data_IF_533018083272
#
_entry.id   IF_533018083272
#
_cell.length_a   1.000
_cell.length_b   1.000
_cell.length_c   1.000
_cell.angle_alpha   90.00
_cell.angle_beta   90.00
_cell.angle_gamma   90.00
#
_symmetry.space_group_name_H-M   'P 1'
#
loop_
_entity.id
_entity.type
_entity.pdbx_description
1 polymer ?
#
# COMPACT_ATOMS: atom_id res chain seq x y z
N UNK A 1 16.78 -7.60 -9.85
CA UNK A 1 15.87 -8.28 -8.65
C UNK A 1 14.89 -7.93 -9.40
N UNK A 2 13.87 -9.24 -8.95
CA UNK A 2 12.31 -8.69 -9.64
C UNK A 2 11.44 -8.28 -8.42
N UNK A 3 10.68 -7.00 -9.17
CA UNK A 3 9.89 -6.03 -8.36
C UNK A 3 9.33 -6.91 -7.13
N UNK A 4 8.83 -8.01 -6.78
CA UNK A 4 8.50 -8.42 -5.74
C UNK A 4 9.48 -8.41 -4.86
N UNK A 5 10.71 -9.23 -5.07
CA UNK A 5 11.68 -9.15 -4.19
C UNK A 5 12.03 -7.66 -3.72
N UNK A 6 12.36 -6.34 -4.67
CA UNK A 6 12.12 -5.04 -4.18
C UNK A 6 11.25 -4.61 -3.07
N UNK A 7 9.65 -5.18 -3.49
CA UNK A 7 8.74 -4.92 -2.35
C UNK A 7 9.50 -5.80 -1.27
N UNK A 8 9.22 -6.81 -1.09
CA UNK A 8 10.19 -7.25 0.28
C UNK A 8 11.05 -6.66 0.91
N UNK A 9 11.99 -6.74 0.15
CA UNK A 9 13.37 -6.04 0.91
C UNK A 9 13.04 -4.04 1.42
N UNK A 10 12.23 -3.87 0.70
CA UNK A 10 11.65 -2.19 0.83
C UNK A 10 10.53 -2.91 2.27
N UNK A 11 9.70 -3.73 2.81
CA UNK A 11 9.25 -3.84 4.02
C UNK A 11 10.00 -4.24 5.03
N UNK A 12 10.96 -4.89 4.88
CA UNK A 12 12.21 -5.88 6.05
C UNK A 12 12.42 -4.48 6.40
N UNK A 13 13.05 -3.51 5.37
CA UNK A 13 14.05 -2.32 5.90
C UNK A 13 13.51 -0.99 6.42
N UNK A 14 11.98 -1.44 6.29
CA UNK A 14 10.64 -0.32 6.96
C UNK A 14 10.51 -1.02 8.60
N UNK A 15 10.28 -2.54 8.66
CA UNK A 15 10.12 -3.06 9.91
C UNK A 15 11.29 -2.91 10.72
N UNK A 16 13.05 -2.85 10.13
CA UNK A 16 13.95 -2.23 10.67
C UNK A 16 14.46 -0.99 11.57
N UNK A 17 12.93 -0.22 10.80
CA UNK A 17 12.90 1.52 11.23
C UNK A 17 14.15 1.89 9.70
N UNK A 18 14.53 1.35 8.96
CA UNK A 18 15.72 1.83 7.97
C UNK A 18 14.98 2.40 7.14
N UNK A 19 13.69 3.52 7.52
CA UNK A 19 13.31 4.60 6.53
C UNK A 19 14.10 5.35 5.43
N UNK A 20 15.46 5.82 5.37
CA UNK A 20 16.07 6.50 4.72
C UNK A 20 16.42 5.37 3.65
N UNK A 21 16.97 4.10 3.29
CA UNK A 21 17.12 2.97 2.91
C UNK A 21 15.92 2.53 1.93
N UNK A 22 15.26 2.16 2.65
CA UNK A 22 13.62 2.47 2.03
C UNK A 22 13.14 3.59 0.82
N UNK A 23 13.21 4.35 1.72
CA UNK A 23 12.99 5.53 0.76
C UNK A 23 13.70 5.96 -0.47
N UNK A 24 14.89 5.71 -0.36
CA UNK A 24 15.97 5.79 -1.44
C UNK A 24 16.10 4.69 -2.67
N UNK A 25 15.49 3.20 -1.81
CA UNK A 25 15.44 2.20 -3.07
C UNK A 25 13.66 2.45 -3.31
N UNK A 26 12.78 2.66 -2.87
CA UNK A 26 11.74 3.17 -3.48
C UNK A 26 11.72 4.29 -4.57
N UNK A 27 12.32 5.52 -4.35
CA UNK A 27 12.39 6.48 -5.24
C UNK A 27 13.42 5.81 -6.43
N UNK A 28 14.61 5.53 -6.61
CA UNK A 28 15.51 5.09 -7.10
C UNK A 28 14.46 3.95 -8.64
N UNK A 29 13.71 3.49 -8.30
CA UNK A 29 12.33 2.47 -8.98
C UNK A 29 11.53 3.10 -9.17
N UNK A 30 10.84 4.03 -8.62
CA UNK A 30 10.04 5.10 -8.93
C UNK A 30 10.37 5.88 -10.15
N UNK A 31 11.44 6.02 -10.39
CA UNK A 31 12.13 7.22 -11.94
C UNK A 31 11.86 6.34 -12.86
N UNK A 32 11.96 4.92 -12.88
CA UNK A 32 11.89 3.67 -13.96
C UNK A 32 10.86 3.58 -14.51
N UNK A 33 9.81 3.29 -13.33
CA UNK A 33 8.46 3.52 -13.87
C UNK A 33 7.51 4.29 -12.92
N UNK A 34 6.95 5.67 -13.42
CA UNK A 34 6.34 6.65 -12.75
C UNK A 34 5.05 6.46 -12.41
N UNK A 35 4.46 5.45 -13.45
CA UNK A 35 3.37 5.62 -13.48
C UNK A 35 2.50 3.96 -12.58
N UNK A 36 3.77 3.79 -11.97
CA UNK A 36 3.79 2.21 -11.23
C UNK A 36 3.02 2.43 -10.30
N UNK A 37 2.15 2.03 -9.73
CA UNK A 37 1.07 2.66 -8.63
C UNK A 37 1.30 1.60 -7.16
N UNK A 38 2.32 0.87 -7.00
CA UNK A 38 3.23 0.21 -6.07
C UNK A 38 3.97 1.17 -5.50
N UNK A 39 4.84 1.44 -6.08
CA UNK A 39 5.86 2.61 -5.59
C UNK A 39 5.48 3.70 -4.67
N UNK A 40 4.40 4.37 -4.97
CA UNK A 40 2.95 5.31 -4.27
C UNK A 40 2.73 4.59 -3.20
N UNK A 41 2.13 3.21 -3.15
CA UNK A 41 1.72 2.55 -2.11
C UNK A 41 3.18 2.53 -0.88
N UNK A 42 3.92 1.99 -1.26
CA UNK A 42 5.14 2.13 -0.59
C UNK A 42 5.71 3.51 0.20
N UNK A 43 5.85 4.21 -0.77
CA UNK A 43 5.87 5.37 -0.05
C UNK A 43 4.65 6.19 1.31
N UNK A 44 3.93 5.43 0.83
CA UNK A 44 2.60 5.85 1.99
C UNK A 44 2.83 5.10 2.53
N UNK A 45 3.04 3.87 3.04
CA UNK A 45 3.25 2.83 4.32
C UNK A 45 4.39 3.22 4.75
N UNK A 46 5.75 3.41 4.52
CA UNK A 46 6.79 4.46 4.66
C UNK A 46 6.35 5.52 5.54
N UNK A 47 5.74 6.69 5.14
CA UNK A 47 5.40 7.77 5.55
C UNK A 47 4.57 7.71 6.92
N UNK A 48 3.37 6.58 6.88
CA UNK A 48 2.51 6.39 7.63
C UNK A 48 3.81 5.95 9.06
N UNK A 49 4.77 4.75 8.88
CA UNK A 49 5.71 4.23 9.61
C UNK A 49 6.38 5.34 10.55
N UNK A 50 6.90 6.19 9.63
CA UNK A 50 7.41 7.68 10.15
C UNK A 50 6.22 8.23 10.98
N UNK A 51 5.08 8.14 11.00
CA UNK A 51 4.25 8.98 11.48
C UNK A 51 3.42 9.94 10.63
N UNK A 52 3.76 10.30 9.62
CA UNK A 52 3.45 11.03 8.96
C UNK A 52 2.07 10.87 7.93
N UNK A 53 0.92 10.69 8.59
CA UNK A 53 -0.07 10.14 8.48
C UNK A 53 -0.44 11.26 7.01
N UNK A 54 -0.63 12.14 7.10
CA UNK A 54 -0.71 13.12 5.87
C UNK A 54 -0.29 12.93 4.82
N UNK A 55 1.51 12.69 4.40
CA UNK A 55 2.19 12.14 3.33
C UNK A 55 1.16 10.97 3.11
N UNK A 56 1.69 9.78 3.60
CA UNK A 56 0.68 8.43 3.60
C UNK A 56 -0.22 8.27 2.80
N UNK A 57 -1.23 9.53 3.32
CA UNK A 57 -2.74 9.33 2.81
C UNK A 57 -2.59 10.03 1.54
N UNK A 58 -1.20 10.98 1.09
CA UNK A 58 -1.80 11.54 -0.01
C UNK A 58 -0.89 10.36 -1.22
N UNK A 59 0.28 9.41 -0.79
CA UNK A 59 0.64 8.85 -1.44
C UNK A 59 -0.26 7.35 -2.00
N UNK A 60 -0.82 7.53 -0.53
CA UNK A 60 -2.05 5.63 -1.57
C UNK A 60 -3.14 6.68 -2.20
N UNK A 61 -3.54 7.44 -2.15
CA UNK A 61 -4.35 8.28 -3.12
C UNK A 61 -3.60 8.67 -4.08
N UNK A 62 -2.67 8.63 -5.02
CA UNK A 62 -1.94 8.87 -5.66
C UNK A 62 -1.55 7.50 -6.18
N UNK A 63 -1.23 6.38 -5.65
CA UNK A 63 -1.38 4.98 -6.20
C UNK A 63 -3.10 4.81 -6.75
N UNK A 64 -4.04 5.02 -6.25
CA UNK A 64 -5.84 4.75 -6.59
C UNK A 64 -5.56 5.81 -7.82
N UNK A 65 -5.17 7.32 -7.91
CA UNK A 65 -5.19 7.59 -9.24
C UNK A 65 -4.50 7.19 -10.45
N UNK A 66 -3.36 6.42 -10.35
CA UNK A 66 -2.84 5.93 -11.62
C UNK A 66 -3.41 4.12 -11.72
N UNK A 67 -3.79 3.66 -10.62
CA UNK A 67 -4.23 2.31 -10.63
C UNK A 67 -5.55 2.11 -9.93
N UNK A 68 -6.79 2.57 -9.76
CA UNK A 68 -8.10 2.17 -9.10
C UNK A 68 -8.11 0.85 -8.58
N UNK A 69 -7.53 -0.38 -9.82
CA UNK A 69 -7.90 -1.93 -9.20
C UNK A 69 -6.81 -1.96 -8.63
N UNK A 70 -5.94 -1.08 -7.99
CA UNK A 70 -4.27 -1.99 -6.84
C UNK A 70 -4.79 -2.08 -5.80
N UNK A 71 -4.92 -3.38 -5.52
CA UNK A 71 -5.89 -3.24 -3.86
C UNK A 71 -4.88 -2.60 -2.87
N UNK A 72 -3.78 -3.12 -3.03
CA UNK A 72 -2.60 -2.91 -1.37
C UNK A 72 -3.09 -1.31 -1.59
N UNK A 73 -2.98 -0.27 -2.54
CA UNK A 73 -3.50 1.37 -2.00
C UNK A 73 -4.58 1.40 -1.58
N UNK A 74 -5.55 0.77 -2.13
CA UNK A 74 -7.52 0.70 -1.22
C UNK A 74 -6.92 -0.05 0.27
N UNK A 75 -6.35 -1.22 0.23
CA UNK A 75 -6.27 -1.71 1.64
C UNK A 75 -5.71 -0.38 2.66
N UNK A 76 -4.81 -0.07 2.36
CA UNK A 76 -3.91 1.20 3.41
C UNK A 76 -4.34 2.29 3.51
N UNK A 77 -5.43 2.86 2.39
CA UNK A 77 -6.06 3.96 2.82
C UNK A 77 -7.04 3.51 3.82
N UNK A 78 -8.06 2.50 3.69
CA UNK A 78 -9.16 1.51 4.72
C UNK A 78 -8.59 1.51 6.02
N UNK A 79 -7.40 0.62 5.86
CA UNK A 79 -7.00 0.43 7.13
C UNK A 79 -5.97 2.14 7.84
N UNK A 80 -5.53 2.96 6.96
CA UNK A 80 -4.95 4.31 7.94
C UNK A 80 -6.42 5.24 7.86
N UNK A 81 -7.42 5.17 7.20
CA UNK A 81 -8.57 6.43 7.36
C UNK A 81 -9.70 5.50 8.11
N UNK A 82 -9.50 4.46 8.68
CA UNK A 82 -10.75 4.10 9.44
C UNK A 82 -9.98 4.00 10.70
N UNK A 83 -11.67 4.28 11.43
CA UNK A 83 -11.36 4.17 13.15
C UNK A 83 -11.90 2.84 13.67
N UNK A 84 -11.92 1.73 13.00
CA UNK A 84 -11.90 0.41 13.39
C UNK A 84 -10.84 0.10 14.29
N UNK A 85 -10.67 -0.32 15.42
CA UNK A 85 -9.48 -0.70 16.60
C UNK A 85 -9.29 -1.89 16.00
N UNK A 86 -8.61 -2.58 15.12
CA UNK A 86 -7.69 -4.05 15.28
C UNK A 86 -7.55 -4.99 13.89
N UNK A 87 -6.20 -5.95 14.29
CA UNK A 87 -5.82 -6.70 13.22
C UNK A 87 -5.41 -6.27 12.17
N UNK A 88 -5.95 -5.51 10.86
CA UNK A 88 -5.83 -5.05 9.40
C UNK A 88 -3.93 -4.64 9.90
N UNK A 89 -3.18 -5.45 9.18
CA UNK A 89 -1.52 -5.13 8.85
C UNK A 89 -2.05 -4.50 7.51
N UNK A 90 -0.36 -3.33 7.14
CA UNK A 90 -0.88 -2.87 5.97
C UNK A 90 0.08 -3.75 4.72
N UNK A 91 -0.75 -3.71 3.60
CA UNK A 91 -0.59 -3.98 2.31
C UNK A 91 0.62 -3.96 1.39
N UNK A 92 1.86 -4.41 1.63
CA UNK A 92 2.97 -3.91 0.77
C UNK A 92 2.95 -4.64 -0.79
N UNK A 93 2.18 -5.72 -0.74
CA UNK A 93 2.06 -6.65 -2.10
C UNK A 93 0.77 -6.68 -1.82
N UNK A 94 0.11 -7.16 -3.61
CA UNK A 94 -1.44 -7.48 -3.74
C UNK A 94 -1.58 -9.07 -2.96
N UNK A 95 -0.47 -9.87 -2.56
CA UNK A 95 -0.87 -10.93 -2.29
C UNK A 95 -1.45 -10.83 -0.62
N UNK A 96 -1.13 -9.79 -0.05
CA UNK A 96 -1.12 -9.33 1.50
C UNK A 96 -2.92 -8.89 1.75
N UNK A 97 -3.14 -8.37 0.51
CA UNK A 97 -5.22 -8.26 0.57
C UNK A 97 -5.79 -8.95 0.42
N UNK A 98 -6.50 -9.51 1.69
CA UNK A 98 -7.46 -10.76 1.19
C UNK A 98 -8.61 -9.80 1.30
N UNK A 99 -8.96 -9.72 -0.12
CA UNK A 99 -10.91 -9.27 -0.84
C UNK A 99 -11.16 -10.73 -1.30
N UNK A 100 -12.12 -10.96 -0.50
CA UNK A 100 -13.02 -12.08 -1.11
C UNK A 100 -13.17 -13.59 -0.41
N UNK A 101 -12.72 -13.65 0.78
CA UNK A 101 -12.81 -14.99 1.87
C UNK A 101 -14.09 -14.64 2.86
N UNK A 102 -14.47 -13.41 2.91
CA UNK A 102 -15.82 -12.67 3.94
C UNK A 102 -17.09 -12.34 3.31
N UNK A 103 -16.94 -12.83 2.04
CA UNK A 103 -18.90 -12.52 1.49
C UNK A 103 -18.94 -13.45 0.88
N UNK A 104 -19.39 -15.16 1.52
CA UNK A 104 -20.30 -15.93 1.39
C UNK A 104 -21.59 -15.36 2.45
N UNK A 105 -22.11 -14.18 2.56
CA UNK A 105 -22.95 -13.53 3.09
C UNK A 105 -23.59 -12.44 2.82
N UNK A 106 -24.09 -11.92 1.88
CA UNK A 106 -25.22 -11.15 1.70
C UNK A 106 -25.26 -9.84 1.59
N UNK A 107 -24.44 -9.23 -0.02
CA UNK A 107 -25.85 -8.55 -0.59
C UNK A 107 -24.92 -8.61 -1.91
N UNK A 108 -25.44 -8.94 -3.03
CA UNK A 108 -25.26 -8.93 -4.35
C UNK A 108 -26.14 -7.49 -4.52
N UNK A 109 -24.79 -6.33 -5.04
CA UNK A 109 -25.75 -5.57 -5.86
C UNK A 109 -25.64 -5.68 -7.42
N UNK A 110 -27.24 -5.96 -7.67
CA UNK A 110 -27.87 -6.00 -8.87
C UNK A 110 -27.70 -4.56 -8.85
N UNK A 111 -27.07 -4.12 -10.28
CA UNK A 111 -27.38 -2.90 -11.31
C UNK A 111 -28.63 -2.31 -11.52
N UNK A 112 -29.19 -1.43 -10.99
CA UNK A 112 -30.03 -1.14 -11.45
C UNK A 112 -30.46 -0.18 -13.62
#
# INVERSE_FOLDING_TARGET
MEKREICLTIKTLIEQGQYERAYELIVNHMKLAPDDASWHNLLGILYEKQGNHVGGMKHFRAAWALDAAYLPARWNMELYGGFEKGGKTCAYLAEECQYGQTEKGGRGYEAV
#
